data_IF_977232595445
#
_entry.id   IF_977232595445
#
_cell.length_a   1.000
_cell.length_b   1.000
_cell.length_c   1.000
_cell.angle_alpha   90.00
_cell.angle_beta   90.00
_cell.angle_gamma   90.00
#
_symmetry.space_group_name_H-M   'P 1'
#
loop_
_entity.id
_entity.type
_entity.pdbx_description
1 polymer ?
#
# COMPACT_ATOMS: atom_id res chain seq x y z
N UNK A 1 32.42 25.58 60.62
CA UNK A 1 31.19 25.68 60.67
C UNK A 1 31.03 26.94 59.32
N UNK A 2 30.66 26.01 58.14
CA UNK A 2 30.19 27.03 57.01
C UNK A 2 30.02 25.53 56.08
N UNK A 3 29.05 24.93 55.80
CA UNK A 3 27.41 25.44 55.16
C UNK A 3 28.19 25.03 53.84
N UNK A 4 27.85 23.79 53.42
CA UNK A 4 27.83 23.47 52.08
C UNK A 4 26.61 23.48 51.21
N UNK A 5 26.58 24.17 49.88
CA UNK A 5 25.41 24.90 49.34
C UNK A 5 25.60 23.15 47.90
N UNK A 6 24.38 22.74 47.60
CA UNK A 6 23.97 21.16 46.65
C UNK A 6 23.83 21.73 45.53
N UNK A 7 23.97 22.55 44.11
CA UNK A 7 24.14 22.91 42.81
C UNK A 7 24.46 21.84 42.22
N UNK A 8 23.62 21.25 41.83
CA UNK A 8 23.22 19.83 40.89
C UNK A 8 22.54 20.27 40.03
N UNK A 9 23.36 20.82 38.65
CA UNK A 9 22.47 21.14 37.87
C UNK A 9 21.95 19.82 36.48
N UNK A 10 20.49 19.79 36.78
CA UNK A 10 19.67 18.83 36.30
C UNK A 10 19.82 19.55 34.71
N UNK A 11 20.61 18.95 34.09
CA UNK A 11 20.61 18.75 32.35
C UNK A 11 19.50 18.24 32.23
N UNK A 12 18.69 18.55 31.69
CA UNK A 12 17.66 18.50 30.80
C UNK A 12 17.93 17.59 29.39
N UNK A 13 17.69 16.59 29.32
CA UNK A 13 17.94 15.97 28.01
C UNK A 13 16.94 16.07 26.71
N UNK A 14 17.46 17.02 26.38
CA UNK A 14 16.89 17.63 24.51
C UNK A 14 16.27 16.45 24.15
N UNK A 15 15.05 16.67 23.39
CA UNK A 15 14.58 15.20 23.00
C UNK A 15 14.76 14.94 21.53
N UNK A 16 15.43 14.28 21.24
CA UNK A 16 15.84 13.48 19.61
C UNK A 16 14.81 14.10 18.75
N UNK A 17 14.81 15.02 18.29
CA UNK A 17 13.72 15.08 17.08
C UNK A 17 14.06 13.75 16.01
N UNK A 18 13.21 13.13 16.29
CA UNK A 18 12.87 11.71 15.38
C UNK A 18 12.88 12.48 14.39
N UNK A 19 13.79 12.20 13.25
CA UNK A 19 13.57 13.01 11.68
C UNK A 19 11.83 11.95 11.55
N UNK A 20 11.07 12.83 10.80
CA UNK A 20 9.94 12.15 10.65
C UNK A 20 10.62 12.10 9.10
N UNK A 21 10.23 10.69 8.62
CA UNK A 21 11.15 10.25 7.34
C UNK A 21 9.98 10.79 5.94
N UNK A 22 10.75 11.52 5.28
CA UNK A 22 10.47 12.35 4.51
C UNK A 22 9.00 11.35 3.78
N UNK A 23 8.04 12.33 3.15
CA UNK A 23 6.94 11.50 2.70
C UNK A 23 7.18 10.96 1.57
N UNK A 24 7.02 9.45 1.55
CA UNK A 24 7.12 8.77 0.12
C UNK A 24 7.19 9.28 -1.29
N UNK A 25 8.34 9.91 -2.25
CA UNK A 25 8.54 11.15 -2.95
C UNK A 25 8.01 10.15 -4.30
N UNK A 26 6.52 10.12 -4.70
CA UNK A 26 5.47 9.81 -5.57
C UNK A 26 6.47 10.18 -7.19
N UNK A 27 6.69 9.31 -7.77
CA UNK A 27 7.44 9.86 -9.07
C UNK A 27 6.75 9.84 -10.01
N UNK A 28 6.49 11.42 -10.31
CA UNK A 28 5.65 11.95 -11.31
C UNK A 28 5.22 11.20 -12.66
N UNK A 29 4.03 10.90 -12.78
CA UNK A 29 4.37 10.49 -14.43
C UNK A 29 5.08 10.76 -15.39
N UNK A 30 5.75 10.25 -16.33
CA UNK A 30 6.34 10.48 -17.75
C UNK A 30 5.20 10.93 -18.39
N UNK A 31 4.82 12.67 -18.32
CA UNK A 31 4.16 13.39 -19.58
C UNK A 31 4.16 13.08 -21.00
N UNK A 32 3.09 12.25 -21.95
CA UNK A 32 2.23 12.48 -23.02
C UNK A 32 2.18 13.62 -23.19
N UNK A 33 2.33 14.09 -24.46
CA UNK A 33 2.13 15.89 -24.34
C UNK A 33 0.18 15.93 -25.00
N UNK A 34 -0.10 14.40 -25.29
CA UNK A 34 -1.09 14.00 -25.50
C UNK A 34 -2.30 14.25 -24.73
N UNK A 35 -3.54 15.12 -24.77
CA UNK A 35 -4.45 15.07 -23.81
C UNK A 35 -5.29 13.85 -23.47
N UNK A 36 -5.20 13.78 -22.04
CA UNK A 36 -6.13 11.94 -21.78
C UNK A 36 -5.73 11.70 -20.28
N UNK A 37 -6.03 10.67 -19.80
CA UNK A 37 -5.85 10.36 -18.40
C UNK A 37 -4.44 10.65 -17.59
N UNK A 38 -3.37 10.13 -18.48
CA UNK A 38 -1.77 10.88 -18.11
C UNK A 38 -1.90 12.10 -17.97
N UNK A 39 -2.65 12.99 -18.99
CA UNK A 39 -2.28 14.29 -18.71
C UNK A 39 -3.24 14.92 -17.51
N UNK A 40 -4.12 14.01 -17.01
CA UNK A 40 -4.99 14.41 -16.25
C UNK A 40 -4.42 14.39 -14.91
N UNK A 41 -4.14 13.17 -14.73
CA UNK A 41 -3.27 12.94 -13.53
C UNK A 41 -2.02 14.02 -12.83
N UNK A 42 -0.82 14.22 -14.34
CA UNK A 42 0.04 14.92 -14.11
C UNK A 42 -0.63 16.77 -13.55
N UNK A 43 -2.09 16.90 -14.04
CA UNK A 43 -2.02 18.13 -13.90
C UNK A 43 -3.12 18.01 -12.21
N UNK A 44 -3.30 16.91 -12.11
CA UNK A 44 -3.60 16.92 -10.63
C UNK A 44 -2.05 16.75 -9.54
N UNK A 45 -1.51 15.85 -10.43
CA UNK A 45 -0.19 16.53 -9.51
C UNK A 45 0.67 17.48 -9.05
N UNK A 46 0.36 18.25 -9.72
CA UNK A 46 0.87 19.50 -10.41
C UNK A 46 -0.07 20.60 -9.42
N UNK A 47 -1.25 20.40 -9.20
CA UNK A 47 -2.26 20.88 -8.41
C UNK A 47 -1.72 20.77 -6.98
N UNK A 48 -1.36 19.45 -6.49
CA UNK A 48 -1.27 19.39 -5.34
C UNK A 48 -0.05 20.03 -5.01
N UNK A 49 1.16 20.10 -5.90
CA UNK A 49 2.58 20.45 -5.75
C UNK A 49 2.62 22.01 -5.26
N UNK A 50 1.82 22.68 -6.43
CA UNK A 50 1.33 24.22 -6.33
C UNK A 50 0.62 25.04 -5.61
N UNK A 51 -0.62 24.18 -4.82
CA UNK A 51 -1.08 24.65 -3.85
C UNK A 51 -0.65 24.22 -2.16
N UNK A 52 0.30 23.50 -2.17
CA UNK A 52 0.59 22.75 -1.03
C UNK A 52 -0.62 22.18 -0.30
N UNK A 53 -1.39 21.13 -1.22
CA UNK A 53 -2.35 20.31 -0.95
C UNK A 53 -1.63 18.61 -0.56
N UNK A 54 -1.79 18.20 1.11
CA UNK A 54 -1.91 16.76 0.87
C UNK A 54 -2.42 16.01 0.22
N UNK A 55 -3.89 16.53 0.26
CA UNK A 55 -4.61 15.16 -1.09
C UNK A 55 -5.89 16.15 -2.11
N UNK A 56 -5.85 15.89 -2.55
CA UNK A 56 -6.89 15.91 -3.91
C UNK A 56 -8.01 14.96 -4.50
N UNK A 57 -9.11 14.93 -4.45
CA UNK A 57 -10.01 14.19 -4.69
C UNK A 57 -11.24 14.86 -5.63
N UNK A 58 -11.34 14.36 -6.80
CA UNK A 58 -12.70 14.23 -7.28
C UNK A 58 -13.67 13.40 -7.85
N UNK A 59 -14.64 13.69 -7.50
CA UNK A 59 -15.41 12.90 -7.94
C UNK A 59 -16.68 13.08 -8.67
N UNK A 60 -16.95 12.09 -9.92
CA UNK A 60 -17.72 12.45 -11.24
C UNK A 60 -18.74 11.42 -11.36
N UNK A 61 -19.90 11.66 -11.77
CA UNK A 61 -20.89 10.65 -12.36
C UNK A 61 -20.91 10.45 -13.87
N UNK A 62 -20.52 9.29 -14.05
CA UNK A 62 -20.30 9.12 -15.82
C UNK A 62 -21.12 7.72 -15.94
N UNK A 63 -22.13 8.13 -17.07
CA UNK A 63 -23.34 7.37 -17.84
C UNK A 63 -23.06 6.62 -18.10
N UNK A 64 -21.60 5.61 -18.08
CA UNK A 64 -21.06 4.60 -18.71
C UNK A 64 -20.48 3.97 -17.76
N UNK A 65 -19.65 4.30 -16.94
CA UNK A 65 -18.86 3.66 -15.18
C UNK A 65 -19.93 4.23 -14.60
N UNK A 66 -20.83 5.07 -14.21
CA UNK A 66 -21.38 5.35 -12.33
C UNK A 66 -20.43 6.14 -12.24
N UNK A 67 -20.17 6.07 -11.12
CA UNK A 67 -19.56 7.02 -9.83
C UNK A 67 -18.32 6.51 -10.07
N UNK A 68 -17.02 7.51 -10.28
CA UNK A 68 -16.34 7.53 -10.39
C UNK A 68 -15.22 8.42 -9.87
N UNK A 69 -13.95 8.21 -9.63
CA UNK A 69 -12.75 8.97 -8.63
C UNK A 69 -11.82 9.58 -9.21
N UNK A 70 -11.16 10.26 -9.27
CA UNK A 70 -9.82 10.87 -9.37
C UNK A 70 -9.18 11.09 -8.26
N UNK A 71 -8.09 10.59 -7.86
CA UNK A 71 -7.04 11.06 -6.53
C UNK A 71 -6.07 11.50 -7.46
N UNK A 72 -5.42 12.58 -6.64
CA UNK A 72 -3.43 13.09 -6.52
C UNK A 72 -2.87 13.17 -5.18
N UNK A 73 -2.57 13.07 -4.72
CA UNK A 73 -1.42 12.91 -3.39
C UNK A 73 -1.28 12.45 -2.30
N UNK A 74 -0.85 12.20 -1.41
CA UNK A 74 -0.57 10.96 -0.31
C UNK A 74 -2.14 10.31 0.82
N UNK A 75 -1.67 8.97 0.96
CA UNK A 75 -3.00 8.51 1.73
C UNK A 75 -3.86 7.52 1.03
N UNK A 76 -5.07 7.20 1.91
CA UNK A 76 -6.12 6.54 1.25
C UNK A 76 -7.03 7.53 0.55
N UNK A 77 -8.07 6.63 0.48
CA UNK A 77 -9.36 7.49 0.05
C UNK A 77 -9.91 7.93 1.61
N UNK A 78 -10.20 8.83 1.73
CA UNK A 78 -11.05 8.85 2.90
C UNK A 78 -12.57 8.23 2.70
N UNK A 79 -13.44 6.99 4.10
CA UNK A 79 -13.99 6.37 4.07
C UNK A 79 -15.66 7.63 3.68
N UNK A 80 -16.22 7.15 2.59
CA UNK A 80 -17.42 7.70 2.31
C UNK A 80 -17.18 8.63 1.46
N UNK A 81 -16.14 9.05 0.70
CA UNK A 81 -15.24 9.79 -0.57
C UNK A 81 -16.56 9.83 -1.48
N UNK A 82 -17.26 8.48 -1.88
CA UNK A 82 -17.97 8.17 -2.89
C UNK A 82 -19.46 8.11 -2.69
N UNK A 83 -19.66 8.33 -0.89
CA UNK A 83 -20.87 9.00 -0.40
C UNK A 83 -21.88 10.07 -0.70
N UNK A 84 -20.83 10.65 -0.73
CA UNK A 84 -21.15 12.19 -1.17
C UNK A 84 -21.37 12.82 -2.39
N UNK A 85 -21.96 14.17 -2.16
CA UNK A 85 -22.12 14.49 -3.79
C UNK A 85 -20.50 14.34 -4.60
N UNK A 86 -20.75 14.21 -6.18
CA UNK A 86 -19.80 14.81 -7.03
C UNK A 86 -19.39 16.07 -6.79
N UNK A 87 -18.43 16.42 -7.06
CA UNK A 87 -17.58 17.65 -6.55
C UNK A 87 -15.53 17.45 -6.64
N UNK A 88 -15.07 18.33 -5.66
CA UNK A 88 -13.90 18.40 -5.39
C UNK A 88 -13.68 18.41 -4.01
N UNK A 89 -12.59 17.55 -3.00
CA UNK A 89 -12.39 17.76 -2.25
C UNK A 89 -11.07 17.75 -1.86
N UNK A 90 -10.44 18.32 -1.03
CA UNK A 90 -8.86 18.59 -0.86
C UNK A 90 -8.80 19.19 0.34
N UNK A 91 -7.82 19.18 1.02
CA UNK A 91 -6.73 19.01 2.51
C UNK A 91 -5.32 19.43 2.28
N UNK A 92 -5.25 21.07 2.78
CA UNK A 92 -6.47 22.13 2.69
C UNK A 92 -7.33 22.25 1.63
N UNK A 93 -8.51 22.99 2.36
CA UNK A 93 -9.18 23.18 1.44
C UNK A 93 -9.02 24.37 0.21
N UNK A 94 -9.52 23.76 -1.35
CA UNK A 94 -9.44 24.66 -2.69
C UNK A 94 -8.90 26.25 -2.60
N UNK A 95 -8.67 26.56 -2.42
CA UNK A 95 -8.69 28.64 -2.88
C UNK A 95 -9.58 28.90 -3.96
N UNK A 96 -10.72 28.88 -3.78
CA UNK A 96 -11.71 29.55 -4.74
C UNK A 96 -11.44 30.72 -5.72
N UNK A 97 -10.48 31.07 -5.43
CA UNK A 97 -9.85 32.11 -6.49
C UNK A 97 -8.67 31.47 -7.60
N UNK A 98 -8.43 30.72 -7.42
CA UNK A 98 -7.07 29.81 -8.03
C UNK A 98 -7.60 28.52 -8.79
N UNK A 99 -8.63 28.07 -8.42
CA UNK A 99 -8.83 27.00 -9.06
C UNK A 99 -10.73 26.60 -8.48
N UNK A 100 -11.26 26.65 -9.76
CA UNK A 100 -12.61 26.70 -9.83
C UNK A 100 -12.79 25.20 -10.16
N UNK A 101 -13.66 24.56 -8.65
CA UNK A 101 -13.66 23.20 -8.75
C UNK A 101 -15.08 22.65 -9.81
N UNK A 102 -15.80 23.48 -10.06
CA UNK A 102 -16.78 22.97 -11.58
C UNK A 102 -15.77 22.62 -12.74
N UNK A 103 -15.09 23.52 -12.74
CA UNK A 103 -14.27 23.52 -14.54
C UNK A 103 -12.97 21.74 -14.00
N UNK A 104 -12.82 21.48 -12.78
CA UNK A 104 -12.06 20.58 -12.45
C UNK A 104 -12.86 19.01 -12.87
N UNK A 105 -13.76 19.39 -12.15
CA UNK A 105 -15.05 17.92 -12.06
C UNK A 105 -15.27 17.86 -14.05
N UNK A 106 -15.48 19.37 -14.48
CA UNK A 106 -15.53 18.81 -16.04
C UNK A 106 -14.05 18.34 -17.28
N UNK A 107 -12.89 18.60 -16.48
CA UNK A 107 -11.83 18.03 -16.77
C UNK A 107 -11.52 16.93 -16.52
N UNK A 108 -11.62 16.48 -15.57
CA UNK A 108 -12.29 14.97 -15.00
C UNK A 108 -12.98 14.06 -16.14
N UNK A 109 -14.16 14.68 -16.47
CA UNK A 109 -15.12 13.75 -16.79
C UNK A 109 -14.81 13.61 -18.64
N UNK A 110 -14.45 15.11 -18.97
CA UNK A 110 -13.98 14.98 -20.35
C UNK A 110 -12.90 14.55 -20.95
N UNK A 111 -11.68 13.91 -19.56
CA UNK A 111 -10.57 13.53 -20.04
C UNK A 111 -10.78 11.59 -20.25
N UNK A 112 -11.74 11.57 -18.81
CA UNK A 112 -12.31 10.09 -18.66
C UNK A 112 -13.22 9.63 -20.25
N UNK A 113 -14.17 10.14 -20.60
CA UNK A 113 -14.76 10.23 -21.70
C UNK A 113 -13.84 10.14 -23.00
N UNK A 114 -12.81 11.21 -23.20
CA UNK A 114 -11.79 10.94 -24.21
C UNK A 114 -10.77 9.41 -24.44
N UNK A 115 -10.63 9.15 -22.90
CA UNK A 115 -10.09 7.98 -23.27
C UNK A 115 -10.84 6.42 -23.36
N UNK A 116 -12.16 6.62 -22.78
CA UNK A 116 -12.71 5.50 -23.07
C UNK A 116 -13.04 5.56 -24.91
N UNK A 117 -13.16 6.37 -25.55
CA UNK A 117 -13.47 6.29 -27.06
C UNK A 117 -11.89 5.51 -27.65
N UNK A 118 -11.06 6.10 -26.75
CA UNK A 118 -9.82 5.80 -27.52
C UNK A 118 -9.36 4.15 -27.12
N UNK A 119 -9.58 3.69 -25.61
CA UNK A 119 -9.70 2.02 -25.59
C UNK A 119 -10.21 1.41 -26.61
N UNK A 120 -11.21 1.76 -27.36
CA UNK A 120 -12.12 1.27 -28.02
C UNK A 120 -10.95 0.94 -29.45
N UNK A 121 -10.02 1.20 -29.28
CA UNK A 121 -9.44 1.58 -30.94
C UNK A 121 -8.99 -0.11 -30.65
N UNK A 122 -8.35 -0.79 -31.84
CA UNK A 122 -7.81 -2.00 -32.16
C UNK A 122 -6.34 -1.78 -31.87
N UNK A 123 -5.62 -0.82 -31.85
CA UNK A 123 -4.28 -0.46 -31.45
C UNK A 123 -3.78 0.16 -30.22
N UNK A 124 -4.72 0.27 -29.61
CA UNK A 124 -4.95 1.42 -27.93
C UNK A 124 -3.97 0.30 -27.41
N UNK A 125 -2.85 0.77 -26.50
CA UNK A 125 -1.96 -0.02 -25.26
C UNK A 125 -1.56 0.71 -24.44
N UNK A 126 -1.41 0.88 -23.48
CA UNK A 126 -0.51 1.36 -22.28
C UNK A 126 -1.15 1.57 -21.21
N UNK A 127 -0.63 2.41 -20.17
CA UNK A 127 -1.16 2.53 -18.85
C UNK A 127 -2.62 3.27 -18.90
N UNK A 128 -3.02 4.08 -19.91
CA UNK A 128 -4.10 4.30 -19.46
C UNK A 128 -5.74 3.55 -20.51
N UNK A 129 -5.01 2.82 -21.28
CA UNK A 129 -6.09 1.65 -21.28
C UNK A 129 -6.19 0.86 -20.39
N UNK A 130 -5.57 0.23 -19.95
CA UNK A 130 -5.53 -0.44 -18.52
C UNK A 130 -6.07 -0.30 -17.80
N UNK A 131 -5.92 1.31 -17.40
CA UNK A 131 -6.66 1.83 -16.40
C UNK A 131 -8.23 2.00 -16.84
N UNK A 132 -8.61 2.12 -18.12
CA UNK A 132 -9.97 2.16 -18.46
C UNK A 132 -10.45 0.60 -18.45
N UNK A 133 -9.42 -0.61 -18.48
CA UNK A 133 -9.89 -1.55 -18.47
C UNK A 133 -10.06 -1.69 -17.49
N UNK A 134 -9.43 -1.17 -16.08
CA UNK A 134 -9.72 -1.58 -15.02
C UNK A 134 -11.09 -1.10 -14.35
N UNK A 135 -11.52 0.27 -14.36
CA UNK A 135 -12.33 1.05 -14.22
C UNK A 135 -14.08 0.83 -15.11
N UNK A 136 -14.11 -0.41 -16.22
CA UNK A 136 -14.91 -0.70 -16.31
C UNK A 136 -15.43 -2.28 -15.12
N UNK A 137 -14.78 -2.74 -14.92
CA UNK A 137 -14.89 -4.33 -13.77
C UNK A 137 -15.83 -3.37 -12.58
N UNK A 138 -17.09 -4.30 -12.50
CA UNK A 138 -18.08 -4.28 -12.06
C UNK A 138 -17.86 -3.50 -10.91
N UNK A 139 -17.73 -2.15 -9.96
CA UNK A 139 -18.14 -1.85 -8.45
C UNK A 139 -16.78 -1.40 -7.84
N UNK A 140 -16.30 -1.15 -9.41
CA UNK A 140 -14.47 -0.42 -9.86
C UNK A 140 -15.11 1.12 -10.14
N UNK A 141 -14.65 2.26 -8.66
CA UNK A 141 -14.89 3.14 -8.85
C UNK A 141 -13.54 4.27 -9.05
N UNK A 142 -12.61 3.94 -8.82
CA UNK A 142 -11.45 4.65 -8.89
C UNK A 142 -10.15 3.29 -9.12
N UNK A 143 -8.95 4.13 -10.24
CA UNK A 143 -8.44 3.11 -9.91
C UNK A 143 -6.89 4.12 -9.78
N UNK A 144 -5.76 4.06 -8.93
CA UNK A 144 -4.27 5.00 -8.76
C UNK A 144 -3.44 3.78 -9.38
N UNK A 145 -2.27 4.90 -10.31
CA UNK A 145 -1.84 3.93 -10.63
C UNK A 145 -0.15 4.80 -10.37
N UNK A 146 0.64 4.21 -9.11
CA UNK A 146 1.67 4.44 -8.90
C UNK A 146 2.96 3.74 -9.48
N UNK A 147 4.43 4.52 -9.64
CA UNK A 147 5.59 4.02 -10.12
C UNK A 147 6.52 4.32 -9.09
N UNK A 148 6.88 2.95 -8.96
CA UNK A 148 7.95 2.79 -7.93
C UNK A 148 8.96 2.37 -8.24
N UNK A 149 10.15 3.21 -9.36
CA UNK A 149 11.21 2.57 -10.25
C UNK A 149 10.65 1.34 -11.07
N UNK A 150 10.72 0.40 -11.21
CA UNK A 150 10.83 -0.47 -12.16
C UNK A 150 9.70 -1.66 -11.56
N UNK A 151 8.72 -0.91 -10.27
CA UNK A 151 7.61 -1.72 -9.97
C UNK A 151 6.35 -0.19 -10.42
N UNK A 152 5.23 -1.45 -10.79
CA UNK A 152 4.03 -0.59 -10.95
C UNK A 152 3.08 -1.16 -9.98
N UNK A 153 2.30 -0.25 -9.51
CA UNK A 153 1.50 -0.41 -8.28
C UNK A 153 -0.02 0.15 -8.78
N UNK A 154 -0.90 -0.72 -8.96
CA UNK A 154 -2.35 -0.55 -9.14
C UNK A 154 -3.15 -0.60 -7.85
N UNK A 155 -3.66 0.36 -7.40
CA UNK A 155 -4.56 0.28 -6.83
C UNK A 155 -5.89 0.42 -7.67
N UNK A 156 -6.76 -0.21 -7.33
CA UNK A 156 -8.14 -0.98 -7.63
C UNK A 156 -9.11 -0.52 -6.34
N UNK A 157 -9.77 0.68 -6.19
CA UNK A 157 -10.83 0.84 -5.07
C UNK A 157 -12.63 0.27 -5.58
N UNK A 158 -13.40 -0.31 -4.88
CA UNK A 158 -13.93 -0.92 -5.39
C UNK A 158 -15.08 -1.01 -4.45
N UNK A 159 -16.82 -1.27 -4.23
CA UNK A 159 -17.96 -1.05 -3.39
C UNK A 159 -17.28 -2.63 -2.72
N UNK A 160 -18.06 -2.51 -1.52
CA UNK A 160 -18.00 -2.80 -0.69
C UNK A 160 -18.52 -4.31 -0.93
N UNK A 161 -19.54 -4.41 -1.98
CA UNK A 161 -20.51 -5.78 -2.75
C UNK A 161 -19.72 -6.13 -3.65
N UNK A 162 -18.44 -5.53 -4.08
CA UNK A 162 -17.74 -5.78 -5.77
C UNK A 162 -17.18 -7.51 -6.00
N UNK A 163 -17.74 -7.60 -6.88
CA UNK A 163 -17.82 -9.19 -6.86
C UNK A 163 -16.03 -10.15 -6.25
N UNK A 164 -15.99 -11.06 -5.47
CA UNK A 164 -15.49 -11.90 -5.19
C UNK A 164 -13.88 -12.26 -5.86
N UNK A 165 -14.28 -12.41 -7.29
CA UNK A 165 -13.24 -12.07 -8.27
C UNK A 165 -12.58 -11.16 -8.72
N UNK A 166 -12.87 -9.86 -8.27
CA UNK A 166 -12.24 -8.75 -8.71
C UNK A 166 -10.76 -8.51 -9.06
N UNK A 167 -10.31 -9.46 -7.88
CA UNK A 167 -8.00 -8.92 -7.69
C UNK A 167 -8.12 -9.68 -9.25
N UNK A 168 -8.50 -10.76 -9.33
CA UNK A 168 -8.40 -11.69 -10.75
C UNK A 168 -8.68 -10.96 -11.47
N UNK A 169 -10.09 -10.25 -12.39
CA UNK A 169 -10.25 -9.61 -12.98
C UNK A 169 -9.36 -8.67 -13.38
N UNK A 170 -9.03 -7.81 -12.31
CA UNK A 170 -8.09 -6.54 -12.58
C UNK A 170 -6.55 -7.06 -12.67
N UNK A 171 -6.24 -8.04 -12.42
CA UNK A 171 -4.52 -8.60 -12.41
C UNK A 171 -4.81 -9.13 -14.17
N UNK A 172 -6.14 -9.59 -14.70
CA UNK A 172 -5.94 -9.95 -16.22
C UNK A 172 -5.78 -8.73 -17.09
N UNK A 173 -6.73 -7.88 -16.34
CA UNK A 173 -6.76 -6.15 -17.19
C UNK A 173 -5.35 -5.68 -17.16
N UNK A 174 -4.85 -5.81 -16.34
CA UNK A 174 -3.29 -5.12 -16.09
C UNK A 174 -2.45 -6.02 -16.80
N UNK A 175 -2.72 -7.33 -17.11
CA UNK A 175 -1.68 -8.43 -18.22
C UNK A 175 -0.89 -7.76 -18.83
N UNK A 176 -1.36 -6.55 -19.77
CA UNK A 176 -0.52 -6.31 -21.03
C UNK A 176 0.64 -5.25 -20.02
N UNK A 177 0.34 -4.46 -18.81
CA UNK A 177 1.50 -3.65 -18.25
C UNK A 177 2.78 -5.21 -17.83
N UNK A 178 2.55 -6.48 -18.01
CA UNK A 178 3.79 -6.65 -17.33
C UNK A 178 5.09 -7.18 -17.99
N UNK A 179 5.11 -6.04 -19.04
CA UNK A 179 6.50 -5.92 -19.25
C UNK A 179 7.25 -4.85 -17.93
N UNK A 180 5.92 -4.42 -16.84
CA UNK A 180 6.61 -3.97 -15.56
C UNK A 180 6.77 -4.75 -14.32
N UNK A 181 7.51 -5.24 -13.49
CA UNK A 181 6.80 -5.46 -12.26
C UNK A 181 5.64 -5.06 -11.36
N UNK A 182 4.80 -5.58 -11.57
CA UNK A 182 3.51 -5.18 -11.31
C UNK A 182 2.58 -5.71 -9.78
N UNK A 183 2.12 -4.94 -8.49
CA UNK A 183 1.37 -5.33 -8.06
C UNK A 183 0.01 -4.78 -7.91
N UNK A 184 -1.04 -5.51 -8.02
CA UNK A 184 -2.69 -5.30 -7.65
C UNK A 184 -3.04 -5.03 -6.50
N UNK A 185 -3.69 -3.99 -5.86
CA UNK A 185 -4.35 -4.00 -4.74
C UNK A 185 -5.48 -3.64 -4.97
N UNK A 186 -6.39 -4.48 -4.36
CA UNK A 186 -8.20 -4.15 -4.06
C UNK A 186 -8.55 -3.93 -2.89
N UNK A 187 -8.61 -2.55 -2.83
CA UNK A 187 -9.44 -1.95 -2.10
C UNK A 187 -10.56 -1.69 -1.59
N UNK A 188 -11.43 -2.48 -0.93
CA UNK A 188 -12.67 -2.19 -1.11
C UNK A 188 -13.32 -1.33 0.02
N UNK A 189 -13.96 -0.69 -0.39
CA UNK A 189 -14.95 0.20 0.24
C UNK A 189 -16.00 -0.50 1.38
N UNK A 190 -14.92 -0.29 2.77
CA UNK A 190 -16.26 -0.79 3.53
C UNK A 190 -16.89 0.24 4.43
N UNK A 191 -18.32 -0.17 3.86
CA UNK A 191 -19.51 0.81 4.60
C UNK A 191 -19.31 0.30 5.80
N UNK A 192 -18.79 2.04 6.56
CA UNK A 192 -19.18 1.94 8.35
C UNK A 192 -21.15 1.82 7.94
N UNK A 193 -20.87 0.24 8.02
CA UNK A 193 -22.27 0.10 9.28
C UNK A 193 -22.15 0.21 10.39
N UNK A 194 -23.17 1.17 10.83
CA UNK A 194 -23.39 0.93 11.97
C UNK A 194 -23.19 0.61 12.63
N UNK A 195 -21.68 0.17 13.92
CA UNK A 195 -22.17 -1.13 14.33
C UNK A 195 -23.31 -1.29 15.41
N UNK A 196 -24.20 -2.56 15.08
CA UNK A 196 -25.26 -2.66 15.82
C UNK A 196 -24.76 -2.56 16.70
N UNK A 197 -25.36 -1.82 18.30
CA UNK A 197 -25.26 -1.95 19.43
C UNK A 197 -25.24 -3.31 19.47
N UNK A 198 -23.64 -4.12 20.26
CA UNK A 198 -23.90 -5.64 20.25
C UNK A 198 -24.97 -6.10 21.57
N UNK A 199 -26.23 -6.84 21.05
CA UNK A 199 -26.88 -6.67 22.21
C UNK A 199 -25.71 -7.56 23.38
N UNK A 200 -25.65 -7.30 24.58
CA UNK A 200 -25.09 -7.95 25.83
C UNK A 200 -25.84 -9.31 25.95
N UNK A 201 -25.34 -10.44 24.92
CA UNK A 201 -25.24 -12.06 24.87
C UNK A 201 -24.24 -12.36 25.18
N UNK A 202 -23.84 -13.39 26.75
CA UNK A 202 -22.82 -13.79 27.10
C UNK A 202 -22.26 -14.75 25.82
N UNK A 203 -21.19 -14.90 26.15
CA UNK A 203 -20.24 -15.46 24.59
C UNK A 203 -20.50 -17.25 25.24
N UNK A 204 -21.13 -17.69 24.11
CA UNK A 204 -21.13 -19.33 24.02
C UNK A 204 -19.79 -19.87 24.07
N UNK A 205 -19.48 -20.92 25.22
CA UNK A 205 -18.27 -21.16 24.59
C UNK A 205 -17.84 -22.35 23.80
N UNK A 206 -18.59 -22.59 22.79
CA UNK A 206 -18.81 -24.36 22.29
C UNK A 206 -18.42 -24.26 20.49
N UNK A 207 -18.12 -23.20 20.14
CA UNK A 207 -17.96 -23.32 18.46
C UNK A 207 -16.35 -23.71 18.20
N UNK A 208 -16.13 -25.50 17.53
CA UNK A 208 -14.94 -25.55 17.13
C UNK A 208 -14.63 -24.95 15.77
N UNK A 209 -13.26 -24.97 15.73
CA UNK A 209 -12.68 -24.26 14.70
C UNK A 209 -12.63 -25.10 13.43
N UNK A 210 -12.80 -24.75 12.36
CA UNK A 210 -13.12 -25.81 10.71
C UNK A 210 -11.77 -25.99 10.59
N UNK A 211 -11.58 -27.13 10.05
CA UNK A 211 -10.32 -27.52 9.85
C UNK A 211 -10.16 -26.90 8.39
N UNK A 212 -9.05 -26.05 7.83
CA UNK A 212 -8.63 -25.65 6.45
C UNK A 212 -8.44 -26.82 5.76
N UNK A 213 -8.85 -26.96 4.85
CA UNK A 213 -8.21 -28.17 2.98
C UNK A 213 -7.50 -27.21 2.82
N UNK A 214 -5.97 -28.51 2.27
CA UNK A 214 -5.35 -27.95 1.42
C UNK A 214 -5.53 -27.43 0.22
N UNK A 215 -5.42 -26.52 0.11
CA UNK A 215 -4.97 -25.95 -2.21
C UNK A 215 -3.61 -26.05 -2.16
N UNK A 216 -3.79 -26.44 -3.60
CA UNK A 216 -2.29 -26.40 -4.12
C UNK A 216 -2.07 -25.34 -4.15
N UNK A 217 -0.35 -24.77 -4.43
CA UNK A 217 0.79 -23.58 -4.65
C UNK A 217 0.18 -23.28 -5.94
N UNK A 218 0.11 -21.60 -6.49
CA UNK A 218 -0.26 -21.17 -7.16
C UNK A 218 1.37 -20.44 -7.85
N UNK A 219 1.85 -20.47 -8.87
CA UNK A 219 3.06 -19.99 -9.64
C UNK A 219 4.52 -20.28 -8.89
N UNK A 220 5.33 -20.63 -9.61
CA UNK A 220 6.93 -20.90 -9.16
C UNK A 220 7.36 -20.47 -8.21
N UNK A 221 7.18 -19.99 -6.82
CA UNK A 221 7.96 -20.30 -6.05
C UNK A 221 9.41 -20.63 -6.16
N UNK A 222 10.26 -19.80 -6.10
CA UNK A 222 11.81 -19.90 -6.27
C UNK A 222 11.84 -20.82 -4.87
N UNK A 223 12.32 -22.51 -5.57
CA UNK A 223 12.96 -23.05 -4.82
C UNK A 223 13.97 -22.28 -3.93
N UNK A 224 14.19 -22.31 -2.10
CA UNK A 224 14.80 -21.74 -1.45
C UNK A 224 16.05 -22.41 -2.06
N UNK A 225 17.37 -21.76 -1.80
CA UNK A 225 18.37 -22.69 -1.58
C UNK A 225 18.96 -22.85 -0.14
N UNK A 226 19.69 -23.50 0.09
CA UNK A 226 19.82 -24.37 1.46
C UNK A 226 20.67 -23.00 2.29
N UNK A 227 21.18 -22.00 1.78
CA UNK A 227 21.53 -20.99 2.75
C UNK A 227 20.51 -19.79 2.68
N UNK A 228 19.55 -19.48 2.10
CA UNK A 228 18.62 -18.44 1.82
C UNK A 228 18.17 -18.60 3.60
N UNK A 229 18.27 -17.28 3.94
CA UNK A 229 17.48 -16.78 5.33
C UNK A 229 15.61 -17.30 5.16
N UNK A 230 15.38 -17.87 6.34
CA UNK A 230 14.07 -18.56 6.52
C UNK A 230 13.36 -17.77 7.58
N UNK A 231 12.12 -17.39 7.17
CA UNK A 231 11.09 -16.58 8.21
C UNK A 231 10.88 -18.01 9.19
N UNK A 232 11.02 -18.05 10.33
CA UNK A 232 10.98 -19.47 11.46
C UNK A 232 9.58 -19.19 12.19
N UNK A 233 9.50 -17.83 13.11
CA UNK A 233 8.11 -17.55 13.75
C UNK A 233 7.72 -16.17 13.60
N UNK A 234 6.66 -15.81 13.51
CA UNK A 234 6.39 -14.22 13.75
C UNK A 234 5.31 -14.51 14.98
N UNK A 235 5.64 -13.56 16.10
CA UNK A 235 4.54 -14.07 17.04
C UNK A 235 4.41 -12.10 17.52
N UNK A 236 3.15 -12.14 18.49
CA UNK A 236 2.87 -10.71 18.53
C UNK A 236 3.38 -10.93 20.11
N UNK A 237 4.11 -10.28 21.04
CA UNK A 237 3.96 -10.55 22.61
C UNK A 237 3.41 -8.84 23.10
N UNK A 238 2.05 -9.32 23.31
CA UNK A 238 1.27 -8.60 24.28
C UNK A 238 1.72 -7.44 25.05
N UNK A 239 2.31 -8.71 26.19
CA UNK A 239 2.75 -8.18 27.56
C UNK A 239 3.97 -7.08 27.46
N UNK A 240 5.01 -7.23 26.11
CA UNK A 240 6.10 -6.36 25.55
C UNK A 240 5.21 -5.24 25.05
N UNK A 241 4.42 -5.46 24.09
CA UNK A 241 3.45 -4.24 22.84
C UNK A 241 4.50 -4.79 21.98
N UNK A 242 5.41 -5.78 21.74
CA UNK A 242 6.85 -5.93 20.24
C UNK A 242 5.54 -6.59 19.31
N UNK A 243 6.38 -7.20 18.63
CA UNK A 243 6.00 -7.85 17.47
C UNK A 243 7.43 -8.59 17.54
N UNK A 244 7.52 -9.96 17.52
CA UNK A 244 8.91 -10.94 17.52
C UNK A 244 8.86 -11.45 15.93
N UNK A 245 9.99 -11.33 15.11
CA UNK A 245 10.20 -12.24 14.08
C UNK A 245 11.59 -13.12 14.03
N UNK A 246 11.34 -14.33 14.14
CA UNK A 246 12.22 -15.37 14.28
C UNK A 246 12.79 -15.69 13.26
N UNK A 247 14.18 -15.34 12.46
CA UNK A 247 14.81 -15.63 11.01
C UNK A 247 15.68 -16.55 11.70
N UNK A 248 16.16 -17.85 10.48
CA UNK A 248 17.15 -18.74 10.39
C UNK A 248 17.96 -18.44 9.29
N UNK A 249 19.42 -18.51 9.10
CA UNK A 249 19.96 -18.50 8.43
C UNK A 249 20.83 -19.75 8.55
N UNK A 250 21.05 -20.89 7.80
CA UNK A 250 22.00 -22.32 7.88
C UNK A 250 22.08 -22.75 9.92
N UNK A 251 23.04 -22.78 10.35
CA UNK A 251 22.70 -23.20 11.92
C UNK A 251 22.09 -22.05 12.95
N UNK A 252 22.26 -21.12 12.71
CA UNK A 252 22.18 -19.58 13.00
C UNK A 252 20.21 -19.18 13.37
N UNK A 253 20.25 -18.55 13.94
CA UNK A 253 18.39 -18.65 14.73
C UNK A 253 18.83 -17.40 14.95
N UNK A 254 17.92 -16.07 14.68
CA UNK A 254 17.92 -14.70 15.57
C UNK A 254 16.68 -14.18 15.50
N UNK A 255 16.58 -13.00 16.38
CA UNK A 255 15.12 -12.40 16.88
C UNK A 255 15.24 -11.01 16.33
N UNK A 256 14.51 -10.38 16.01
CA UNK A 256 14.14 -9.38 15.89
C UNK A 256 12.90 -8.35 16.40
N UNK A 257 12.97 -7.63 17.10
CA UNK A 257 11.79 -6.88 17.86
C UNK A 257 11.45 -5.60 17.72
N UNK A 258 9.96 -5.48 17.32
CA UNK A 258 9.70 -3.89 16.99
C UNK A 258 8.32 -3.71 17.73
N UNK A 259 8.09 -2.29 18.35
CA UNK A 259 6.65 -2.12 18.57
C UNK A 259 5.33 -2.90 17.89
N UNK A 260 4.21 -3.47 18.42
CA UNK A 260 3.41 -4.19 18.04
C UNK A 260 2.49 -3.07 17.24
N UNK A 261 1.96 -1.63 17.83
CA UNK A 261 1.49 -0.60 17.04
C UNK A 261 2.08 -0.19 16.22
N UNK A 262 2.98 -0.89 14.99
CA UNK A 262 3.73 -0.34 13.79
C UNK A 262 3.12 -1.35 13.03
N UNK A 263 2.28 -2.19 13.43
CA UNK A 263 1.57 -3.21 12.63
C UNK A 263 2.71 -4.30 11.47
N UNK A 264 2.83 -3.76 9.79
CA UNK A 264 2.90 -4.05 9.17
C UNK A 264 4.51 -3.76 9.42
N UNK A 265 4.47 -2.08 9.51
CA UNK A 265 5.86 -1.60 9.17
C UNK A 265 7.05 -2.09 10.62
N UNK A 266 6.01 -1.99 12.11
CA UNK A 266 6.66 -3.36 12.83
C UNK A 266 7.45 -4.05 12.19
N UNK A 267 6.64 -5.34 11.81
CA UNK A 267 7.15 -6.58 11.67
C UNK A 267 8.18 -6.98 10.78
N UNK A 268 7.96 -5.82 9.38
CA UNK A 268 9.26 -5.30 8.64
C UNK A 268 10.78 -4.99 9.19
N UNK A 269 10.24 -4.47 10.44
CA UNK A 269 11.85 -3.98 11.41
C UNK A 269 12.65 -5.18 11.83
N UNK A 270 11.54 -5.58 12.37
CA UNK A 270 11.76 -6.76 13.35
C UNK A 270 12.33 -7.78 12.45
N UNK A 271 11.99 -8.08 10.98
CA UNK A 271 12.69 -8.63 10.01
C UNK A 271 13.98 -8.51 9.68
N UNK A 272 13.99 -7.18 9.62
CA UNK A 272 15.62 -6.38 9.05
C UNK A 272 16.60 -6.58 9.89
N UNK A 273 15.99 -6.58 11.29
CA UNK A 273 17.02 -6.87 12.71
C UNK A 273 17.52 -8.08 12.64
N UNK A 274 16.51 -9.20 12.90
CA UNK A 274 16.52 -10.19 12.74
C UNK A 274 17.50 -10.80 11.16
N UNK A 275 17.56 -10.18 9.75
CA UNK A 275 18.28 -10.45 9.17
C UNK A 275 20.14 -9.99 9.65
N UNK A 276 20.12 -8.77 9.91
CA UNK A 276 21.25 -7.94 9.96
C UNK A 276 22.14 -8.87 11.04
N UNK A 277 21.42 -9.65 12.52
CA UNK A 277 21.86 -10.96 13.41
C UNK A 277 22.57 -11.66 12.58
N UNK A 278 21.59 -12.31 11.33
CA UNK A 278 22.66 -13.17 10.81
C UNK A 278 23.38 -12.93 9.65
N UNK A 279 24.47 -11.77 9.95
CA UNK A 279 24.96 -11.25 8.92
C UNK A 279 24.46 -10.93 7.69
N UNK A 280 23.40 -10.55 7.27
CA UNK A 280 22.95 -9.90 6.07
C UNK A 280 23.44 -8.00 6.22
N UNK A 281 24.57 -8.03 5.66
CA UNK A 281 25.38 -6.75 5.24
C UNK A 281 24.48 -5.31 4.72
N UNK A 282 23.18 -6.06 4.27
CA UNK A 282 22.52 -4.33 3.65
C UNK A 282 21.95 -3.64 4.35
N UNK A 283 22.12 -2.15 4.28
CA UNK A 283 21.58 -1.47 5.08
C UNK A 283 20.62 -0.77 4.36
N UNK A 284 18.95 -2.07 4.10
CA UNK A 284 17.98 -1.36 3.78
C UNK A 284 16.94 -0.91 5.38
N UNK A 285 15.95 -0.27 4.59
CA UNK A 285 14.99 0.33 5.48
C UNK A 285 13.54 0.46 4.48
N UNK A 286 12.75 0.18 5.41
CA UNK A 286 11.09 0.27 4.83
C UNK A 286 10.96 1.18 4.15
N UNK A 287 10.62 1.39 2.84
CA UNK A 287 10.09 2.47 2.08
C UNK A 287 8.54 2.29 2.57
N UNK A 288 7.71 1.03 2.19
CA UNK A 288 6.35 1.01 2.67
C UNK A 288 5.91 -0.46 2.98
N UNK A 289 4.81 -1.16 3.31
CA UNK A 289 4.16 -2.05 3.57
C UNK A 289 2.77 -2.27 3.38
N UNK A 290 2.35 -3.05 2.38
CA UNK A 290 0.65 -3.00 2.10
C UNK A 290 -0.15 -4.17 2.01
N UNK A 291 -0.97 -4.48 2.85
CA UNK A 291 -1.77 -5.58 2.61
C UNK A 291 -2.22 -5.69 1.00
N UNK A 292 -2.20 -6.56 -0.06
CA UNK A 292 -2.65 -6.32 -1.42
C UNK A 292 -3.57 -7.49 -1.56
N UNK A 293 -4.10 -8.57 -0.71
CA UNK A 293 -5.30 -9.26 -0.77
C UNK A 293 -5.08 -10.01 0.41
N UNK A 294 -6.85 -9.87 1.07
CA UNK A 294 -7.07 -10.92 2.29
C UNK A 294 -8.22 -11.76 2.08
N UNK A 295 -7.48 -12.84 1.65
CA UNK A 295 -8.57 -14.22 0.94
C UNK A 295 -9.28 -14.39 1.46
N UNK A 296 -10.71 -14.94 1.12
CA UNK A 296 -11.76 -15.71 1.92
C UNK A 296 -11.60 -16.64 2.68
N UNK A 297 -9.94 -17.56 2.69
CA UNK A 297 -9.41 -18.06 3.76
C UNK A 297 -8.90 -17.26 4.74
N UNK A 298 -9.07 -15.90 4.97
CA UNK A 298 -7.68 -15.26 5.67
C UNK A 298 -6.28 -15.23 5.67
N UNK A 299 -6.26 -15.62 4.35
CA UNK A 299 -4.60 -15.36 4.43
C UNK A 299 -4.52 -14.12 4.03
N UNK A 300 -3.72 -13.35 4.32
CA UNK A 300 -3.09 -12.15 4.04
C UNK A 300 -1.73 -12.46 2.82
N UNK A 301 -1.95 -11.49 1.91
CA UNK A 301 -0.50 -11.14 0.89
C UNK A 301 -0.44 -10.25 1.03
N UNK A 302 0.64 -9.73 1.53
CA UNK A 302 1.16 -8.40 1.82
C UNK A 302 2.83 -8.22 0.85
N UNK A 303 2.26 -6.98 0.27
CA UNK A 303 3.77 -6.28 -0.92
C UNK A 303 4.78 -5.35 0.19
N UNK A 304 5.87 -5.80 0.57
CA UNK A 304 6.78 -4.82 0.78
C UNK A 304 8.18 -3.94 -0.08
N UNK A 305 8.39 -2.85 -0.28
CA UNK A 305 9.23 -1.61 -0.71
C UNK A 305 10.13 -1.77 0.95
N UNK A 306 11.96 -2.04 0.10
CA UNK A 306 12.97 -2.18 0.77
C UNK A 306 13.72 -0.92 0.23
N UNK A 307 13.81 0.51 0.95
CA UNK A 307 14.84 1.31 0.16
C UNK A 307 16.29 0.90 1.23
N UNK A 308 17.47 1.39 -0.26
CA UNK A 308 18.63 0.97 0.21
C UNK A 308 19.05 2.54 1.02
N UNK A 309 19.74 2.22 1.77
CA UNK A 309 20.45 3.86 2.74
C UNK A 309 21.58 4.34 1.75
N UNK A 310 21.38 5.78 1.39
CA UNK A 310 22.29 6.83 0.65
C UNK A 310 22.16 6.12 -0.89
N UNK A 311 21.19 5.50 -1.65
CA UNK A 311 20.13 5.28 -2.81
C UNK A 311 19.21 5.35 -2.98
N UNK A 312 18.59 5.69 -3.98
CA UNK A 312 17.26 5.49 -4.68
C UNK A 312 16.88 4.22 -5.47
N UNK A 313 17.88 3.09 -4.79
CA UNK A 313 16.70 2.16 -5.33
C UNK A 313 16.70 1.35 -4.18
N UNK A 314 15.11 0.87 -4.59
CA UNK A 314 14.38 0.04 -3.91
C UNK A 314 13.91 -1.57 -4.66
N UNK A 315 14.43 -2.36 -3.91
CA UNK A 315 13.72 -3.78 -3.58
C UNK A 315 12.40 -4.09 -3.13
N UNK A 316 11.75 -5.16 -3.98
CA UNK A 316 10.05 -5.49 -3.92
C UNK A 316 10.23 -6.71 -3.57
N UNK A 317 9.14 -7.29 -2.81
CA UNK A 317 8.57 -8.28 -2.43
C UNK A 317 7.40 -8.59 -1.81
N UNK A 318 6.88 -10.02 -2.29
CA UNK A 318 5.74 -10.63 -1.86
C UNK A 318 5.84 -11.39 -0.95
N UNK A 319 4.63 -11.38 -0.01
CA UNK A 319 4.40 -12.65 1.47
C UNK A 319 3.45 -13.28 1.21
N UNK A 320 3.26 -14.10 1.63
CA UNK A 320 1.66 -14.70 1.92
C UNK A 320 2.40 -15.68 3.08
N UNK A 321 0.84 -15.17 4.22
CA UNK A 321 0.75 -15.71 5.93
C UNK A 321 -0.33 -15.71 6.59
N UNK A 322 -0.51 -16.33 7.41
CA UNK A 322 -1.58 -16.20 8.28
C UNK A 322 -2.46 -15.36 9.01
N UNK A 323 -1.24 -14.14 8.96
CA UNK A 323 -1.76 -12.90 9.31
C UNK A 323 -1.34 -12.09 8.93
N UNK A 324 -1.29 -10.73 9.02
CA UNK A 324 -0.63 -9.96 7.72
C UNK A 324 1.10 -9.65 8.52
N UNK A 325 1.46 -9.52 9.60
CA UNK A 325 2.54 -9.36 10.20
C UNK A 325 3.43 -10.40 9.85
N UNK A 326 2.88 -11.75 9.56
CA UNK A 326 3.36 -13.08 8.98
C UNK A 326 4.20 -12.49 7.37
N UNK A 327 2.68 -12.27 6.84
CA UNK A 327 3.11 -11.90 5.49
C UNK A 327 4.26 -11.40 5.51
N UNK A 328 4.11 -9.69 5.99
CA UNK A 328 4.99 -8.66 5.99
C UNK A 328 6.53 -9.39 6.32
N UNK A 329 6.61 -10.16 7.16
CA UNK A 329 7.75 -10.65 7.05
C UNK A 329 8.30 -11.18 6.28
N UNK A 330 7.74 -12.35 5.87
CA UNK A 330 8.13 -13.16 4.31
C UNK A 330 7.83 -12.28 3.00
N UNK A 331 7.62 -11.23 3.21
CA UNK A 331 7.66 -10.25 1.94
C UNK A 331 9.04 -9.35 2.10
N UNK A 332 9.04 -9.27 3.21
CA UNK A 332 10.70 -8.69 3.36
C UNK A 332 11.65 -9.37 3.41
N UNK A 333 11.62 -10.82 3.19
CA UNK A 333 12.60 -11.54 3.23
C UNK A 333 12.25 -12.07 2.06
N UNK A 334 11.68 -12.34 1.12
CA UNK A 334 11.29 -12.04 -0.46
C UNK A 334 12.09 -11.05 -1.34
N UNK A 335 11.93 -9.40 -0.74
CA UNK A 335 12.42 -8.40 -1.37
C UNK A 335 14.02 -8.32 -0.73
N UNK A 336 14.71 -9.12 0.39
CA UNK A 336 15.71 -8.81 1.20
C UNK A 336 16.49 -9.89 0.31
N UNK A 337 15.92 -11.20 -0.53
CA UNK A 337 16.80 -12.19 -0.88
C UNK A 337 17.27 -11.69 -2.57
N UNK A 338 16.19 -11.31 -2.70
CA UNK A 338 16.61 -10.21 -4.22
C UNK A 338 17.35 -9.53 -4.44
N UNK A 339 18.22 -9.11 -3.32
CA UNK A 339 19.31 -7.89 -3.72
C UNK A 339 20.81 -9.03 -3.66
N UNK A 340 21.45 -10.00 -2.69
CA UNK A 340 21.97 -11.11 -2.97
C UNK A 340 22.19 -11.75 -4.07
N UNK A 341 21.33 -11.50 -4.87
CA UNK A 341 22.00 -12.03 -6.54
C UNK A 341 22.29 -11.31 -7.53
N UNK A 342 22.41 -10.11 -7.17
CA UNK A 342 22.39 -8.92 -7.91
C UNK A 342 23.75 -8.04 -7.63
N UNK A 343 24.73 -8.84 -6.95
CA UNK A 343 25.99 -8.94 -6.12
C UNK A 343 26.87 -10.09 -6.74
#
# INVERSE_FOLDING_TARGET
MTVGDPGRELRTLEHDEVAEAPPPTFAARRHTDEPGLGSLHATLDRLIITLHLRSLTVVIDDPDLGRQAFRAGSGPFEPGTLSGRPGVRADPELPPDRVDPELLVQLCATSLRLELERAERPDARGVDVAEIALRRLPGVHAVVVERDGDLMVVQVHADADAPSDLARAAAHATAPLAETRLVVEVVRDIAEQPVPEPPLVAPDPATPAAEALPIPPRGPARAPRATDPTVVAVRNDPENGEVEVHVRRDEVRTIGRAPMAQGLAGAVTATLEALSSVGFEHQLTLGWARTIETTADRRFVVAVSLMHAGTRESSHGLGSGASPIEAAARATLDAASREDDST
#
